data_IF_443393048345
#
_entry.id   IF_443393048345
#
_cell.length_a   1.000
_cell.length_b   1.000
_cell.length_c   1.000
_cell.angle_alpha   90.00
_cell.angle_beta   90.00
_cell.angle_gamma   90.00
#
_symmetry.space_group_name_H-M   'P 1'
#
loop_
_entity.id
_entity.type
_entity.pdbx_description
1 polymer ?
#
# COMPACT_ATOMS: atom_id res chain seq x y z
N UNK A 1 -32.40 -0.19 47.14
CA UNK A 1 -34.22 0.54 46.82
C UNK A 1 -34.39 0.91 45.49
N UNK A 2 -35.14 1.16 44.77
CA UNK A 2 -35.56 0.68 43.46
C UNK A 2 -35.69 2.42 42.92
N UNK A 3 -35.39 2.51 41.32
CA UNK A 3 -36.20 2.84 40.26
C UNK A 3 -35.22 3.53 39.42
N UNK A 4 -35.48 2.45 38.25
CA UNK A 4 -35.83 2.53 36.75
C UNK A 4 -36.42 4.25 36.35
N UNK A 5 -36.13 4.70 35.17
CA UNK A 5 -36.15 5.69 34.17
C UNK A 5 -36.42 5.58 32.91
N UNK A 6 -36.78 4.66 32.38
CA UNK A 6 -36.94 4.70 31.12
C UNK A 6 -37.83 5.77 30.47
N UNK A 7 -36.77 6.55 29.09
CA UNK A 7 -38.00 7.58 28.05
C UNK A 7 -37.51 6.61 27.19
N UNK A 8 -38.60 6.62 26.65
CA UNK A 8 -39.22 6.24 25.18
C UNK A 8 -39.55 7.56 24.80
N UNK A 9 -38.89 8.02 23.33
CA UNK A 9 -39.35 9.09 22.97
C UNK A 9 -39.79 8.73 20.99
N UNK A 10 -41.35 8.12 20.97
CA UNK A 10 -41.68 8.21 19.59
C UNK A 10 -41.64 9.60 19.08
N UNK A 11 -41.10 9.54 17.95
CA UNK A 11 -41.26 10.65 17.19
C UNK A 11 -41.62 9.83 15.59
N UNK A 12 -42.81 10.65 14.74
CA UNK A 12 -43.48 9.66 14.05
C UNK A 12 -42.95 10.67 12.47
N UNK A 13 -42.59 9.22 11.88
CA UNK A 13 -41.94 8.93 10.34
C UNK A 13 -43.18 9.71 9.64
N UNK A 14 -43.56 10.70 9.04
CA UNK A 14 -44.62 10.84 8.22
C UNK A 14 -44.06 10.56 6.98
N UNK A 15 -44.54 9.53 6.17
CA UNK A 15 -44.24 9.07 4.58
C UNK A 15 -44.94 10.31 3.87
N UNK A 16 -44.60 10.83 2.77
CA UNK A 16 -44.89 11.63 1.90
C UNK A 16 -44.79 11.34 0.45
N UNK A 17 -45.24 10.49 -0.59
CA UNK A 17 -44.80 10.40 -1.47
C UNK A 17 -45.08 11.06 -3.15
N UNK A 18 -44.35 11.75 -3.65
CA UNK A 18 -44.26 12.70 -4.68
C UNK A 18 -42.77 13.04 -5.24
N UNK A 19 -42.17 12.72 -6.65
CA UNK A 19 -43.25 12.67 -7.92
C UNK A 19 -41.90 11.18 -8.68
N UNK A 20 -42.32 10.77 -9.37
CA UNK A 20 -41.66 9.67 -10.42
C UNK A 20 -42.17 10.74 -11.87
N UNK A 21 -41.22 10.74 -12.52
CA UNK A 21 -41.05 10.48 -14.42
C UNK A 21 -40.71 11.95 -14.75
N UNK A 22 -39.49 11.67 -15.71
CA UNK A 22 -39.12 12.91 -16.74
C UNK A 22 -37.99 13.19 -16.42
N UNK A 23 -36.93 12.66 -17.75
CA UNK A 23 -37.09 12.45 -19.19
C UNK A 23 -35.71 11.66 -19.61
N UNK A 24 -36.34 10.68 -20.22
CA UNK A 24 -35.43 9.90 -21.72
C UNK A 24 -35.37 11.11 -22.41
N UNK A 25 -34.38 11.54 -23.08
CA UNK A 25 -34.32 11.83 -24.57
C UNK A 25 -32.53 12.59 -24.93
N UNK A 26 -31.70 11.50 -25.28
CA UNK A 26 -31.17 11.64 -26.73
C UNK A 26 -29.85 12.16 -27.07
N UNK A 27 -28.49 11.97 -27.33
CA UNK A 27 -27.94 12.88 -27.99
C UNK A 27 -26.90 11.43 -28.47
N UNK A 28 -27.64 10.68 -29.80
CA UNK A 28 -26.61 9.99 -30.45
C UNK A 28 -25.86 10.46 -31.43
N UNK A 29 -24.50 10.23 -31.38
CA UNK A 29 -23.91 10.41 -32.67
C UNK A 29 -22.60 11.40 -32.51
N UNK A 30 -21.25 11.00 -32.24
CA UNK A 30 -20.07 11.17 -32.80
C UNK A 30 -19.60 10.37 -32.49
N UNK A 31 -18.37 9.83 -34.21
CA UNK A 31 -18.10 9.32 -35.31
C UNK A 31 -17.27 8.65 -34.50
N UNK A 32 -17.34 6.93 -34.65
CA UNK A 32 -16.49 6.28 -34.86
C UNK A 32 -15.36 6.04 -35.90
N UNK A 33 -14.27 7.23 -36.10
CA UNK A 33 -13.30 6.59 -37.18
C UNK A 33 -11.81 7.34 -36.93
N UNK A 34 -10.92 7.04 -36.83
CA UNK A 34 -9.30 7.83 -36.63
C UNK A 34 -9.00 7.66 -35.10
N UNK A 35 -8.18 6.75 -34.71
CA UNK A 35 -7.01 7.30 -33.76
C UNK A 35 -6.44 5.60 -33.90
N UNK A 36 -6.28 5.11 -35.08
CA UNK A 36 -5.11 4.08 -34.90
C UNK A 36 -4.24 4.90 -35.40
N UNK A 37 -3.31 4.92 -34.18
CA UNK A 37 -1.88 5.80 -34.33
C UNK A 37 -1.20 4.76 -33.33
N UNK A 38 -0.39 3.27 -33.23
CA UNK A 38 0.07 2.68 -32.02
C UNK A 38 0.55 3.26 -31.08
N UNK A 39 0.98 3.48 -30.20
CA UNK A 39 1.58 3.32 -28.89
C UNK A 39 1.72 1.83 -28.64
N UNK A 40 2.99 1.36 -29.75
CA UNK A 40 3.78 0.04 -29.21
C UNK A 40 3.99 0.43 -28.13
N UNK A 41 3.59 -0.05 -26.76
CA UNK A 41 4.49 -0.13 -25.20
C UNK A 41 5.56 -1.45 -25.79
N UNK A 42 6.42 -0.93 -25.92
CA UNK A 42 7.64 -2.32 -25.84
C UNK A 42 8.44 -2.21 -24.95
N UNK A 43 7.61 -3.24 -23.80
CA UNK A 43 7.51 -3.42 -22.38
C UNK A 43 7.35 -4.88 -22.20
N UNK A 44 6.56 -5.57 -22.98
CA UNK A 44 6.26 -6.82 -22.89
C UNK A 44 7.30 -7.76 -22.98
N UNK A 45 8.42 -7.99 -21.94
CA UNK A 45 9.34 -9.05 -22.17
C UNK A 45 8.98 -10.75 -22.98
N UNK A 46 9.30 -10.86 -24.06
CA UNK A 46 8.49 -12.50 -25.02
C UNK A 46 8.48 -13.26 -23.34
N UNK A 47 7.60 -14.63 -23.65
CA UNK A 47 7.63 -15.29 -22.48
C UNK A 47 9.11 -16.49 -23.27
N UNK A 48 9.57 -16.04 -22.77
CA UNK A 48 11.08 -16.70 -23.19
C UNK A 48 12.29 -15.57 -22.25
N UNK A 49 12.69 -15.85 -21.36
CA UNK A 49 13.83 -15.90 -20.61
C UNK A 49 14.00 -17.13 -19.68
N UNK A 50 13.61 -18.07 -20.63
CA UNK A 50 14.05 -19.64 -19.97
C UNK A 50 15.17 -19.85 -21.00
N UNK A 51 16.20 -20.40 -20.44
CA UNK A 51 17.17 -21.28 -20.88
C UNK A 51 16.89 -21.96 -22.63
N UNK A 52 17.91 -22.01 -23.21
CA UNK A 52 17.07 -22.30 -24.59
C UNK A 52 16.74 -23.58 -24.73
N UNK A 53 16.49 -24.40 -26.05
CA UNK A 53 16.00 -26.04 -25.90
C UNK A 53 16.78 -26.72 -25.41
N UNK A 54 16.71 -26.98 -24.40
CA UNK A 54 17.18 -27.99 -23.23
C UNK A 54 17.69 -27.41 -21.95
N UNK A 55 17.11 -26.42 -21.43
CA UNK A 55 17.01 -25.94 -20.07
C UNK A 55 16.09 -26.81 -19.18
N UNK A 56 16.68 -26.77 -18.04
CA UNK A 56 15.94 -27.32 -17.08
C UNK A 56 14.86 -26.64 -16.33
N UNK A 57 13.75 -27.37 -16.90
CA UNK A 57 12.05 -26.93 -16.65
C UNK A 57 11.29 -27.23 -15.72
N UNK A 58 12.15 -27.34 -14.56
CA UNK A 58 11.76 -27.47 -13.10
C UNK A 58 11.28 -25.59 -12.54
N UNK A 59 9.95 -25.21 -11.87
CA UNK A 59 9.94 -24.50 -11.23
C UNK A 59 10.87 -23.79 -10.15
N UNK A 60 11.57 -22.60 -10.68
CA UNK A 60 12.74 -22.01 -9.95
C UNK A 60 11.49 -21.51 -8.37
N UNK A 61 11.99 -21.69 -7.19
CA UNK A 61 11.42 -21.50 -5.96
C UNK A 61 12.65 -20.87 -5.15
N UNK A 62 11.90 -20.06 -4.55
CA UNK A 62 12.78 -19.31 -2.92
C UNK A 62 12.16 -19.74 -1.74
N UNK A 63 13.11 -20.18 -0.60
CA UNK A 63 12.39 -20.26 0.44
C UNK A 63 12.69 -18.99 1.25
N UNK A 64 11.66 -18.97 1.70
CA UNK A 64 11.32 -17.89 2.55
C UNK A 64 11.36 -17.92 3.81
N UNK A 65 11.85 -16.93 4.38
CA UNK A 65 13.23 -17.43 5.72
C UNK A 65 12.91 -16.07 6.73
N UNK A 66 11.92 -16.45 7.69
CA UNK A 66 11.99 -15.48 8.65
C UNK A 66 13.44 -15.35 9.92
N UNK A 67 14.09 -14.27 9.75
CA UNK A 67 15.34 -14.28 10.56
C UNK A 67 15.58 -13.62 11.68
N UNK A 68 14.43 -13.16 12.46
CA UNK A 68 14.50 -12.64 13.65
C UNK A 68 14.67 -11.14 13.80
N UNK A 69 14.14 -10.32 12.55
CA UNK A 69 14.67 -9.11 12.11
C UNK A 69 13.13 -8.43 11.85
N UNK A 70 12.80 -7.59 12.52
CA UNK A 70 12.22 -6.63 12.41
C UNK A 70 12.07 -5.06 12.28
N UNK A 71 12.49 -4.53 11.05
CA UNK A 71 12.96 -3.01 11.06
C UNK A 71 11.76 -1.87 10.57
N UNK A 72 11.36 -0.76 11.43
CA UNK A 72 10.17 0.08 11.04
C UNK A 72 11.17 1.67 11.25
N UNK A 73 11.41 2.34 10.40
CA UNK A 73 11.49 3.60 10.36
C UNK A 73 13.03 3.94 10.70
N UNK A 74 13.15 4.36 11.65
CA UNK A 74 15.10 4.42 11.95
C UNK A 74 15.19 3.27 13.25
N UNK A 75 14.08 2.37 13.61
CA UNK A 75 14.51 1.09 14.59
C UNK A 75 14.61 0.36 14.06
N UNK A 76 15.06 -0.90 14.44
CA UNK A 76 15.31 -2.76 14.37
C UNK A 76 15.16 -3.40 15.25
N UNK A 77 14.64 -3.81 15.87
CA UNK A 77 14.62 -5.09 16.60
C UNK A 77 14.83 -6.39 16.13
N UNK A 78 16.12 -7.19 16.84
CA UNK A 78 16.35 -8.78 16.81
C UNK A 78 15.87 -9.13 17.81
N UNK A 79 14.92 -9.75 17.12
CA UNK A 79 13.68 -11.20 18.01
C UNK A 79 14.92 -12.64 18.22
N UNK A 80 14.25 -13.55 19.38
CA UNK A 80 14.75 -14.74 18.99
C UNK A 80 13.55 -15.86 18.86
N UNK A 81 12.31 -15.14 18.77
CA UNK A 81 11.07 -15.54 18.23
C UNK A 81 10.68 -14.92 17.10
N UNK A 82 10.27 -15.64 15.51
CA UNK A 82 9.53 -14.63 14.97
C UNK A 82 8.31 -14.85 14.88
N UNK A 83 7.31 -14.21 15.85
CA UNK A 83 5.75 -14.69 16.27
C UNK A 83 5.01 -13.69 14.55
N UNK A 84 5.31 -14.91 13.58
CA UNK A 84 4.71 -14.03 12.49
C UNK A 84 4.56 -15.55 11.81
N UNK A 85 3.00 -15.01 10.89
CA UNK A 85 2.62 -16.44 9.84
C UNK A 85 4.10 -16.69 8.70
N UNK A 86 4.86 -15.82 8.20
CA UNK A 86 5.53 -16.05 6.96
C UNK A 86 6.96 -16.52 7.35
N UNK A 87 6.95 -17.48 6.45
CA UNK A 87 8.34 -17.92 6.09
C UNK A 87 8.58 -18.76 6.93
N UNK A 88 10.06 -19.69 7.31
CA UNK A 88 10.97 -20.47 7.71
C UNK A 88 11.74 -20.36 8.50
N UNK A 89 11.94 -20.31 10.03
CA UNK A 89 12.22 -19.91 11.05
C UNK A 89 13.72 -20.43 10.94
N UNK A 90 14.77 -19.29 11.34
CA UNK A 90 16.04 -19.82 11.56
C UNK A 90 16.34 -20.58 13.13
N UNK A 91 15.73 -19.77 13.80
CA UNK A 91 16.56 -20.47 15.16
C UNK A 91 15.76 -21.66 15.39
N UNK A 92 14.83 -22.11 14.64
CA UNK A 92 14.10 -23.41 14.81
C UNK A 92 14.72 -24.11 13.96
N UNK A 93 15.51 -24.45 12.82
CA UNK A 93 15.68 -24.90 11.68
C UNK A 93 14.59 -25.21 10.96
N UNK A 94 13.90 -24.83 11.07
CA UNK A 94 12.25 -24.92 10.30
C UNK A 94 13.05 -24.43 8.28
N UNK A 95 14.11 -23.37 8.73
CA UNK A 95 13.94 -22.59 7.17
C UNK A 95 15.09 -24.17 6.93
N UNK A 96 15.90 -24.93 7.51
CA UNK A 96 17.36 -25.94 6.67
C UNK A 96 16.40 -27.13 6.87
N UNK A 97 14.99 -27.45 6.92
CA UNK A 97 14.62 -28.68 6.89
C UNK A 97 13.74 -28.19 5.22
N UNK A 98 12.70 -26.94 5.54
CA UNK A 98 12.15 -26.50 4.20
C UNK A 98 13.42 -26.81 2.72
N UNK A 99 14.51 -26.07 2.98
CA UNK A 99 15.52 -26.43 1.97
C UNK A 99 15.61 -27.35 1.98
N UNK A 100 16.10 -28.43 2.83
CA UNK A 100 16.06 -30.25 2.30
C UNK A 100 15.07 -30.59 1.95
N UNK A 101 13.51 -30.11 2.30
CA UNK A 101 12.46 -31.08 1.33
C UNK A 101 12.53 -30.01 0.13
N UNK A 102 12.87 -29.06 -0.37
CA UNK A 102 12.85 -28.70 -1.71
C UNK A 102 13.65 -28.94 -2.52
N UNK A 103 15.33 -29.79 -1.92
CA UNK A 103 16.31 -30.17 -2.80
C UNK A 103 15.62 -32.17 -3.06
N UNK A 104 14.96 -32.67 -1.89
CA UNK A 104 14.29 -33.42 -2.23
C UNK A 104 13.33 -33.40 -3.07
N UNK A 105 12.47 -33.13 -3.54
CA UNK A 105 11.59 -32.59 -4.81
C UNK A 105 11.99 -32.61 -5.91
N UNK A 106 11.52 -33.62 -6.94
CA UNK A 106 12.45 -34.25 -8.17
C UNK A 106 11.80 -32.70 -9.15
N UNK A 107 10.59 -32.65 -8.72
CA UNK A 107 9.90 -31.49 -9.45
C UNK A 107 10.19 -29.69 -8.87
N UNK A 108 10.96 -29.74 -8.59
CA UNK A 108 11.51 -27.98 -7.76
C UNK A 108 13.29 -27.82 -7.93
N UNK A 109 13.39 -26.48 -8.42
CA UNK A 109 14.53 -26.22 -7.98
C UNK A 109 15.15 -24.95 -7.53
N UNK A 110 15.89 -25.19 -6.57
CA UNK A 110 16.08 -24.08 -5.42
C UNK A 110 16.69 -22.97 -6.10
N UNK A 111 16.36 -21.53 -6.22
CA UNK A 111 17.23 -21.23 -6.57
C UNK A 111 17.87 -19.72 -6.00
N UNK A 112 17.13 -19.85 -4.55
CA UNK A 112 17.45 -19.40 -3.55
C UNK A 112 16.85 -18.74 -2.09
N UNK A 113 16.74 -17.50 -1.69
CA UNK A 113 16.09 -17.45 -0.46
C UNK A 113 15.54 -16.31 -0.41
N UNK A 114 14.82 -15.78 0.67
CA UNK A 114 13.22 -14.87 0.09
C UNK A 114 14.14 -14.32 1.99
N UNK A 115 13.68 -12.78 2.07
CA UNK A 115 13.23 -12.09 3.36
C UNK A 115 12.60 -11.06 3.18
N UNK A 116 11.89 -10.56 4.62
CA UNK A 116 11.49 -9.44 3.80
C UNK A 116 11.12 -8.91 5.83
N UNK A 117 11.21 -7.80 6.32
CA UNK A 117 11.98 -7.18 7.28
C UNK A 117 10.88 -6.18 7.78
N UNK A 118 9.94 -5.90 7.23
CA UNK A 118 9.22 -4.59 7.76
C UNK A 118 8.68 -3.82 6.50
N UNK A 119 8.54 -2.68 7.17
CA UNK A 119 7.84 -1.67 6.29
C UNK A 119 8.22 -0.27 7.11
N UNK A 120 7.95 0.56 5.65
CA UNK A 120 8.48 2.17 6.06
C UNK A 120 10.28 2.13 6.68
N UNK A 121 10.99 0.93 6.26
CA UNK A 121 12.64 1.47 6.38
C UNK A 121 13.11 2.44 5.64
N UNK A 122 13.65 3.51 6.45
CA UNK A 122 14.47 4.68 6.20
C UNK A 122 16.05 4.27 6.04
N UNK A 123 16.52 2.80 6.63
CA UNK A 123 17.69 2.81 6.67
C UNK A 123 18.20 1.26 6.12
N UNK A 124 19.53 1.54 5.93
CA UNK A 124 19.58 0.07 5.87
C UNK A 124 20.82 -1.08 6.97
N UNK A 125 20.47 -0.43 8.21
CA UNK A 125 20.92 -1.20 9.43
C UNK A 125 20.33 -2.44 9.23
N UNK A 126 18.66 -2.69 9.49
CA UNK A 126 18.20 -3.63 9.52
C UNK A 126 18.09 -5.01 8.42
N UNK A 127 18.47 -4.15 7.16
CA UNK A 127 18.64 -5.32 6.00
C UNK A 127 20.01 -5.80 5.95
N UNK A 128 21.47 -4.93 6.81
CA UNK A 128 22.49 -5.65 6.70
C UNK A 128 22.08 -6.94 7.77
N UNK A 129 21.63 -6.77 9.01
CA UNK A 129 21.61 -8.00 10.13
C UNK A 129 20.45 -8.87 9.37
N UNK A 130 19.38 -8.74 8.47
CA UNK A 130 18.52 -9.98 7.84
C UNK A 130 19.54 -10.77 6.51
N UNK A 131 20.57 -9.90 5.64
CA UNK A 131 21.16 -10.33 4.78
C UNK A 131 22.21 -11.37 5.30
N UNK A 132 23.08 -10.83 6.66
CA UNK A 132 24.00 -11.74 7.22
C UNK A 132 23.46 -13.32 7.53
N UNK A 133 22.43 -12.87 8.44
CA UNK A 133 21.39 -14.31 8.93
C UNK A 133 20.94 -15.02 7.66
N UNK A 134 20.21 -14.66 6.61
CA UNK A 134 20.07 -15.57 5.85
C UNK A 134 21.42 -16.05 4.39
N UNK A 135 22.80 -15.34 4.49
CA UNK A 135 23.72 -15.70 3.98
C UNK A 135 24.18 -17.22 5.15
N UNK A 136 24.30 -17.04 6.16
CA UNK A 136 24.68 -17.87 7.19
C UNK A 136 23.79 -19.34 6.83
N UNK A 137 22.47 -19.13 6.63
CA UNK A 137 21.93 -20.37 5.67
C UNK A 137 22.06 -20.74 4.30
N UNK A 138 22.66 -19.76 3.17
CA UNK A 138 23.61 -19.94 2.38
C UNK A 138 24.43 -20.58 2.26
N UNK A 139 25.46 -20.20 3.67
CA UNK A 139 26.54 -21.26 3.79
C UNK A 139 26.56 -23.03 4.45
N UNK A 140 25.72 -22.51 4.74
CA UNK A 140 24.84 -23.87 5.21
C UNK A 140 24.53 -24.85 4.15
N UNK A 141 23.82 -24.23 3.86
CA UNK A 141 22.73 -25.02 2.11
C UNK A 141 24.86 -25.26 1.33
N UNK A 142 25.28 -24.33 0.84
CA UNK A 142 26.88 -24.80 0.19
C UNK A 142 27.26 -26.05 1.05
N UNK A 143 27.89 -26.04 1.97
CA UNK A 143 28.95 -26.71 2.60
C UNK A 143 28.02 -28.33 2.95
N UNK A 144 26.89 -28.20 3.17
CA UNK A 144 26.18 -29.42 2.75
C UNK A 144 25.77 -29.87 1.66
N UNK A 145 25.09 -29.67 0.69
CA UNK A 145 24.55 -29.69 -0.41
C UNK A 145 25.63 -29.76 -1.71
N UNK A 146 26.79 -28.89 -1.52
CA UNK A 146 27.48 -28.66 -2.72
C UNK A 146 26.84 -27.18 -3.47
N UNK A 147 25.53 -26.54 -3.16
CA UNK A 147 25.17 -25.69 -3.41
C UNK A 147 25.45 -24.29 -3.00
N UNK A 148 25.72 -23.33 -4.00
CA UNK A 148 25.67 -22.31 -4.17
C UNK A 148 23.76 -21.37 -4.68
N UNK A 149 23.74 -20.21 -3.98
CA UNK A 149 22.20 -19.77 -3.88
C UNK A 149 22.14 -18.76 -5.51
N UNK A 150 21.32 -18.80 -5.92
CA UNK A 150 21.87 -17.94 -7.25
C UNK A 150 21.23 -16.85 -6.88
N UNK A 151 19.95 -16.62 -6.09
CA UNK A 151 19.30 -15.87 -5.79
C UNK A 151 19.34 -15.10 -4.46
N UNK A 152 19.23 -14.08 -3.82
CA UNK A 152 18.76 -13.42 -2.30
C UNK A 152 17.84 -12.41 -2.92
N UNK A 153 16.58 -12.60 -2.58
CA UNK A 153 15.61 -11.74 -2.29
C UNK A 153 15.48 -11.23 -0.82
N UNK A 154 15.66 -9.74 -0.53
CA UNK A 154 15.83 -8.89 0.46
C UNK A 154 14.33 -8.51 0.78
N UNK A 155 13.22 -8.47 0.15
CA UNK A 155 11.79 -8.07 0.29
C UNK A 155 11.94 -6.51 -0.15
N UNK A 156 11.19 -6.24 0.72
CA UNK A 156 10.40 -4.62 0.33
C UNK A 156 10.59 -4.07 1.68
N UNK A 157 9.56 -3.21 1.83
CA UNK A 157 9.60 -2.14 3.34
C UNK A 157 10.10 -0.65 2.96
N UNK A 158 10.75 -0.39 2.19
CA UNK A 158 11.31 0.79 1.77
C UNK A 158 10.43 2.21 2.40
N UNK A 159 10.83 2.42 2.98
CA UNK A 159 10.08 3.82 3.53
C UNK A 159 9.71 4.91 2.15
N UNK A 160 8.51 6.04 2.32
CA UNK A 160 8.25 7.21 1.84
C UNK A 160 7.67 7.90 2.63
N UNK A 161 7.49 9.53 2.43
CA UNK A 161 7.73 10.76 3.31
C UNK A 161 6.09 10.28 3.49
N UNK A 162 5.26 10.47 4.46
CA UNK A 162 4.23 10.57 4.27
C UNK A 162 3.30 12.23 4.72
N UNK A 163 4.66 12.69 5.76
CA UNK A 163 4.52 14.08 6.48
C UNK A 163 5.77 14.44 6.26
N UNK A 164 5.93 15.89 6.50
CA UNK A 164 7.33 16.64 6.48
C UNK A 164 8.10 16.13 8.02
N UNK A 165 7.61 15.46 8.44
CA UNK A 165 8.63 14.57 9.27
C UNK A 165 9.14 13.47 9.36
N UNK A 166 8.76 13.37 8.05
CA UNK A 166 9.76 11.77 7.58
C UNK A 166 10.83 11.90 6.86
N UNK A 167 12.04 11.35 7.30
CA UNK A 167 13.26 11.39 6.47
C UNK A 167 13.70 9.97 6.03
N UNK A 168 13.16 9.50 4.97
CA UNK A 168 13.69 8.24 3.95
C UNK A 168 14.75 8.16 3.29
N UNK A 169 15.97 7.49 3.93
CA UNK A 169 16.59 7.57 2.10
C UNK A 169 16.70 7.74 1.12
N UNK A 170 17.48 8.35 0.12
CA UNK A 170 17.19 7.80 -0.79
C UNK A 170 17.53 6.83 -1.80
N UNK A 171 16.69 6.35 -2.76
CA UNK A 171 16.62 4.78 -3.10
C UNK A 171 18.05 4.49 -3.78
N UNK A 172 18.75 5.35 -4.18
CA UNK A 172 20.14 4.94 -4.52
C UNK A 172 21.34 4.78 -3.66
N UNK A 173 21.05 5.30 -2.14
CA UNK A 173 21.89 5.17 -1.40
C UNK A 173 21.11 3.96 -0.66
N UNK A 174 19.65 3.03 -0.64
CA UNK A 174 19.31 2.25 0.15
C UNK A 174 20.48 1.38 -1.06
N UNK A 175 19.93 1.59 -2.07
CA UNK A 175 20.28 0.56 -3.40
C UNK A 175 22.00 -0.06 -3.13
N UNK A 176 22.51 0.82 -3.28
CA UNK A 176 24.48 0.92 -2.82
C UNK A 176 24.69 0.01 -1.30
N UNK A 177 23.70 0.46 -0.80
CA UNK A 177 24.58 -0.03 0.93
C UNK A 177 24.10 -1.56 0.97
N UNK A 178 22.97 -2.11 -0.08
CA UNK A 178 22.56 -3.19 0.34
C UNK A 178 23.23 -4.45 -0.64
N UNK A 179 23.62 -3.89 -2.14
CA UNK A 179 24.81 -4.34 -2.86
C UNK A 179 26.18 -4.33 -1.97
N UNK A 180 26.92 -3.82 -1.29
CA UNK A 180 27.32 -3.20 -0.67
C UNK A 180 27.53 -4.61 0.72
N UNK A 181 26.79 -4.55 1.31
CA UNK A 181 26.54 -5.20 2.28
C UNK A 181 26.58 -7.17 1.72
N UNK A 182 25.80 -7.04 0.93
CA UNK A 182 25.75 -8.80 0.19
C UNK A 182 27.03 -9.38 -0.44
N UNK A 183 27.96 -7.68 -0.57
CA UNK A 183 29.22 -8.14 -1.03
C UNK A 183 29.94 -8.63 -0.36
N UNK A 184 30.11 -7.91 0.82
CA UNK A 184 30.62 -8.36 2.01
C UNK A 184 30.43 -9.31 2.28
N UNK A 185 29.53 -9.76 2.90
CA UNK A 185 29.00 -11.23 3.26
C UNK A 185 29.69 -11.91 2.78
N UNK A 186 29.06 -12.08 1.28
CA UNK A 186 29.21 -12.98 0.81
C UNK A 186 30.70 -13.15 0.24
N UNK A 187 31.66 -12.54 0.69
CA UNK A 187 33.44 -12.94 0.22
C UNK A 187 33.91 -13.15 1.75
N UNK A 188 33.40 -12.46 3.04
CA UNK A 188 33.79 -13.35 4.17
C UNK A 188 33.21 -14.64 4.46
N UNK A 189 32.13 -15.16 3.89
CA UNK A 189 31.66 -16.22 3.74
C UNK A 189 32.01 -17.16 2.55
N UNK A 190 32.82 -16.54 1.91
CA UNK A 190 33.25 -17.19 0.89
C UNK A 190 32.29 -17.69 -0.68
N UNK A 191 31.43 -16.94 -0.37
CA UNK A 191 30.32 -17.76 -1.10
C UNK A 191 30.21 -16.67 -2.26
N UNK A 192 29.80 -17.61 -3.66
CA UNK A 192 29.28 -15.85 -4.51
C UNK A 192 28.46 -15.32 -4.90
N UNK A 193 28.42 -14.32 -5.02
CA UNK A 193 27.62 -13.41 -4.85
C UNK A 193 26.40 -13.63 -5.53
N UNK A 194 25.20 -13.66 -5.33
CA UNK A 194 23.82 -14.10 -5.98
C UNK A 194 23.60 -12.96 -6.41
N UNK A 195 22.50 -12.77 -7.07
CA UNK A 195 21.62 -12.06 -7.63
C UNK A 195 21.07 -11.22 -6.85
N UNK A 196 21.17 -10.28 -6.36
CA UNK A 196 20.14 -9.78 -5.47
C UNK A 196 18.90 -8.61 -6.17
N UNK A 197 17.95 -9.24 -5.38
CA UNK A 197 16.50 -9.02 -5.94
C UNK A 197 15.83 -7.83 -4.80
N UNK A 198 14.55 -7.11 -4.85
CA UNK A 198 14.02 -6.57 -4.03
C UNK A 198 12.49 -6.15 -4.24
N UNK A 199 11.47 -5.92 -3.57
CA UNK A 199 10.05 -5.68 -3.61
C UNK A 199 9.61 -4.95 -3.35
N UNK A 200 9.95 -3.45 -4.10
CA UNK A 200 9.11 -2.21 -3.61
C UNK A 200 8.15 -2.04 -3.94
N UNK A 201 6.97 -2.00 -3.04
CA UNK A 201 5.38 -1.33 -3.50
C UNK A 201 5.04 -0.01 -2.96
N UNK A 202 5.56 -0.14 -1.96
CA UNK A 202 5.15 1.62 -1.48
C UNK A 202 6.07 2.43 -2.03
N UNK A 203 7.27 2.78 -2.23
CA UNK A 203 8.32 3.31 -2.48
C UNK A 203 7.51 3.63 -4.27
N UNK A 204 7.12 2.71 -5.13
CA UNK A 204 7.24 3.07 -5.92
C UNK A 204 5.77 4.08 -6.50
N UNK A 205 4.49 3.21 -5.76
CA UNK A 205 3.26 3.73 -5.75
C UNK A 205 2.87 4.72 -4.93
N UNK A 206 3.07 4.53 -4.16
CA UNK A 206 3.28 6.02 -2.95
C UNK A 206 3.27 7.31 -3.26
N UNK A 207 4.70 8.20 -3.60
CA UNK A 207 4.25 9.44 -3.62
C UNK A 207 3.75 10.40 -5.06
N UNK A 208 3.83 9.02 -5.92
CA UNK A 208 2.98 9.64 -7.80
C UNK A 208 1.28 9.53 -7.51
N UNK A 209 0.68 9.51 -6.41
CA UNK A 209 -0.64 9.61 -6.36
C UNK A 209 -1.06 10.39 -5.08
N UNK A 210 -2.22 11.67 -5.08
CA UNK A 210 -3.05 12.01 -4.44
C UNK A 210 -4.60 11.44 -4.41
N UNK A 211 -5.04 11.59 -3.15
CA UNK A 211 -6.63 12.09 -3.23
C UNK A 211 -7.24 12.97 -3.07
N UNK A 212 -7.77 13.67 -3.96
CA UNK A 212 -8.67 14.96 -3.64
C UNK A 212 -10.10 14.47 -3.02
N UNK A 213 -10.35 15.11 -2.09
CA UNK A 213 -11.73 15.31 -2.19
C UNK A 213 -12.62 16.89 -2.02
N UNK A 214 -13.89 16.45 -2.07
CA UNK A 214 -14.96 17.86 -1.47
C UNK A 214 -15.17 17.76 -0.10
N UNK A 215 -14.68 19.37 0.40
CA UNK A 215 -15.44 19.54 1.63
C UNK A 215 -17.02 19.76 1.28
N UNK A 216 -18.05 19.33 2.34
CA UNK A 216 -18.97 19.19 2.54
C UNK A 216 -19.32 19.87 3.94
N UNK A 217 -18.93 19.75 5.21
CA UNK A 217 -19.30 19.89 6.22
C UNK A 217 -17.99 20.39 6.89
N UNK A 218 -18.04 21.96 7.78
CA UNK A 218 -17.10 22.29 8.68
C UNK A 218 -17.77 22.47 10.19
N UNK A 219 -16.94 21.78 10.81
CA UNK A 219 -17.83 21.80 12.30
C UNK A 219 -17.12 21.85 13.41
N UNK A 220 -16.65 23.46 13.92
CA UNK A 220 -15.82 24.00 15.00
C UNK A 220 -16.43 22.93 16.09
N UNK A 221 -15.92 22.73 17.24
CA UNK A 221 -15.96 22.27 17.91
C UNK A 221 -15.43 22.66 19.22
N UNK A 222 -16.10 24.42 19.59
CA UNK A 222 -16.03 24.61 21.02
C UNK A 222 -14.38 25.09 21.06
N UNK A 223 -13.86 25.71 19.80
CA UNK A 223 -12.34 26.34 19.88
C UNK A 223 -11.12 25.14 20.13
N UNK A 224 -11.90 23.48 20.90
CA UNK A 224 -10.65 22.11 20.79
C UNK A 224 -10.10 22.28 18.80
N UNK A 225 -10.85 22.15 18.32
CA UNK A 225 -10.28 21.75 16.85
C UNK A 225 -11.64 22.18 15.86
N UNK A 226 -11.35 22.16 14.73
CA UNK A 226 -12.33 21.87 13.40
C UNK A 226 -12.47 20.63 12.84
N UNK A 227 -13.67 20.09 12.82
CA UNK A 227 -13.62 18.78 11.84
C UNK A 227 -14.34 19.05 10.74
N UNK A 228 -13.29 18.98 9.47
CA UNK A 228 -13.81 18.82 8.04
C UNK A 228 -14.00 17.68 7.34
N UNK A 229 -15.37 17.80 7.46
CA UNK A 229 -16.17 16.67 6.56
C UNK A 229 -15.67 16.52 4.84
N UNK A 230 -15.59 15.47 4.51
CA UNK A 230 -14.90 15.09 2.86
C UNK A 230 -16.13 13.81 2.70
N UNK A 231 -16.32 14.11 1.01
CA UNK A 231 -16.97 13.24 0.31
C UNK A 231 -16.83 11.92 0.01
N UNK A 232 -15.26 11.38 0.97
CA UNK A 232 -14.92 10.26 1.35
C UNK A 232 -14.85 9.70 2.48
N UNK A 233 -13.52 8.74 2.85
CA UNK A 233 -13.39 8.16 4.16
C UNK A 233 -12.71 6.98 4.01
N UNK A 234 -13.06 6.17 5.47
CA UNK A 234 -12.40 4.97 5.42
C UNK A 234 -12.87 4.06 4.43
N UNK A 235 -13.70 4.46 3.52
CA UNK A 235 -13.83 3.39 2.58
C UNK A 235 -13.20 3.23 1.13
N UNK A 236 -11.98 4.74 1.11
CA UNK A 236 -11.17 4.97 0.27
C UNK A 236 -9.54 5.24 0.82
N UNK A 237 -9.73 5.13 2.12
CA UNK A 237 -8.64 5.05 2.89
C UNK A 237 -8.73 5.22 4.02
N UNK A 238 -8.83 3.69 4.64
CA UNK A 238 -9.03 2.90 5.87
C UNK A 238 -7.59 3.22 6.74
N UNK A 239 -6.01 3.57 6.09
CA UNK A 239 -5.17 3.16 6.68
C UNK A 239 -4.59 4.17 7.88
N UNK A 240 -5.62 5.53 8.26
CA UNK A 240 -5.55 5.75 9.79
C UNK A 240 -6.25 5.36 10.53
N UNK A 241 -7.53 4.70 10.10
CA UNK A 241 -8.19 3.31 11.23
C UNK A 241 -7.33 2.13 11.33
N UNK A 242 -6.98 1.62 10.56
CA UNK A 242 -6.05 0.57 11.00
C UNK A 242 -4.69 0.50 11.00
N UNK A 243 -4.00 1.11 11.12
CA UNK A 243 -2.59 1.04 11.41
C UNK A 243 -2.51 2.53 11.74
N UNK A 244 -3.41 3.80 12.41
CA UNK A 244 -2.59 5.13 12.40
C UNK A 244 -2.17 5.74 12.02
N UNK A 245 -2.04 5.49 10.61
CA UNK A 245 -1.17 6.43 9.57
C UNK A 245 -1.57 7.66 9.51
N UNK A 246 -0.58 8.68 9.39
CA UNK A 246 -0.25 10.23 9.47
C UNK A 246 -0.58 10.28 7.83
N UNK A 247 -0.87 11.24 8.12
CA UNK A 247 -0.89 12.06 6.29
C UNK A 247 -0.45 13.40 6.65
N UNK A 248 -0.37 14.14 5.40
CA UNK A 248 -0.40 15.57 4.86
C UNK A 248 -1.33 15.87 3.66
N UNK A 249 -2.18 16.44 4.60
CA UNK A 249 -3.30 17.48 3.75
C UNK A 249 -3.16 18.92 3.30
N UNK A 250 -3.54 19.35 2.38
CA UNK A 250 -3.69 20.56 1.46
C UNK A 250 -4.64 20.81 1.39
N UNK A 251 -5.37 22.33 1.20
CA UNK A 251 -6.25 23.00 0.59
C UNK A 251 -5.53 23.04 -1.32
N UNK A 252 -6.12 22.85 -2.03
CA UNK A 252 -5.82 22.50 -3.33
C UNK A 252 -6.61 23.02 -4.20
N UNK A 253 -8.31 23.77 -4.19
CA UNK A 253 -8.94 24.97 -5.23
C UNK A 253 -8.47 25.64 -5.01
N UNK A 254 -7.92 27.00 -3.68
CA UNK A 254 -7.56 28.27 -3.79
C UNK A 254 -6.16 28.81 -3.54
N UNK A 255 -5.94 29.58 -3.40
CA UNK A 255 -4.85 29.72 -2.26
C UNK A 255 -6.22 30.43 -1.25
N UNK A 256 -5.63 30.64 0.40
CA UNK A 256 -5.88 31.45 1.46
C UNK A 256 -4.84 32.00 2.38
N UNK A 257 -5.18 33.18 2.86
CA UNK A 257 -4.17 34.22 3.55
C UNK A 257 -4.66 33.95 5.01
N UNK A 258 -5.77 33.08 5.46
CA UNK A 258 -6.53 33.05 6.62
C UNK A 258 -5.19 32.27 7.59
N UNK A 259 -5.56 32.51 8.64
CA UNK A 259 -4.52 31.96 9.70
C UNK A 259 -4.67 30.20 9.81
N UNK A 260 -3.88 29.26 10.10
CA UNK A 260 -4.32 28.13 10.02
C UNK A 260 -4.81 27.34 10.88
N UNK A 261 -5.87 26.04 11.25
CA UNK A 261 -6.23 26.04 12.17
C UNK A 261 -5.88 24.70 12.62
N UNK A 262 -6.53 24.27 13.76
CA UNK A 262 -6.48 22.76 13.81
C UNK A 262 -7.59 22.19 13.82
N UNK A 263 -7.35 21.13 12.76
CA UNK A 263 -8.09 20.24 12.03
C UNK A 263 -7.91 18.64 12.21
N UNK A 264 -9.87 18.32 12.01
CA UNK A 264 -9.26 16.94 11.97
C UNK A 264 -10.03 16.81 10.13
N UNK A 265 -10.02 15.67 9.16
CA UNK A 265 -10.62 15.44 8.03
C UNK A 265 -10.70 13.76 8.43
N UNK A 266 -12.26 14.21 8.42
CA UNK A 266 -13.23 12.84 8.38
C UNK A 266 -13.82 12.78 7.41
N UNK A 267 -14.42 11.15 6.84
CA UNK A 267 -15.34 10.79 6.17
C UNK A 267 -16.72 11.27 6.63
N UNK A 268 -17.18 10.67 5.55
CA UNK A 268 -18.85 10.45 5.85
C UNK A 268 -19.68 9.13 6.27
N UNK A 269 -19.26 8.81 6.64
CA UNK A 269 -19.11 7.09 6.96
C UNK A 269 -19.98 7.34 8.80
N UNK A 270 -21.01 6.63 9.10
CA UNK A 270 -21.49 6.20 10.20
C UNK A 270 -20.94 6.12 11.33
N UNK A 271 -19.89 6.34 11.45
CA UNK A 271 -18.83 5.92 12.25
C UNK A 271 -17.68 6.87 12.86
N UNK A 272 -17.27 7.18 14.07
CA UNK A 272 -17.15 7.93 14.82
C UNK A 272 -15.14 7.27 14.56
N UNK A 273 -14.49 6.39 14.66
CA UNK A 273 -13.14 6.43 13.45
C UNK A 273 -12.94 6.61 12.26
N UNK A 274 -14.02 6.96 10.99
CA UNK A 274 -14.15 7.82 10.32
C UNK A 274 -13.25 8.75 9.86
N UNK A 275 -11.94 8.71 10.24
CA UNK A 275 -10.86 10.08 10.38
C UNK A 275 -9.93 9.20 9.20
N UNK A 276 -10.01 10.12 8.07
CA UNK A 276 -8.82 10.55 7.06
C UNK A 276 -7.26 10.82 7.49
N UNK A 277 -7.40 12.07 7.80
CA UNK A 277 -6.46 12.52 8.63
C UNK A 277 -6.27 13.12 10.28
N UNK A 278 -6.19 12.48 10.91
CA UNK A 278 -6.57 12.82 12.16
C UNK A 278 -6.57 14.29 13.00
N UNK A 279 -4.87 15.01 12.86
CA UNK A 279 -3.87 15.75 12.71
C UNK A 279 -3.67 16.77 11.50
N UNK A 280 -4.31 17.98 11.11
CA UNK A 280 -4.20 18.38 10.20
C UNK A 280 -4.32 19.77 10.67
N UNK A 281 -3.28 20.84 9.66
CA UNK A 281 -4.01 22.32 9.80
C UNK A 281 -4.07 22.89 8.89
N UNK A 282 -5.17 23.45 8.17
CA UNK A 282 -6.10 23.82 7.20
C UNK A 282 -6.32 25.47 7.30
N UNK A 283 -6.36 26.33 6.28
CA UNK A 283 -6.57 27.42 6.55
C UNK A 283 -8.23 28.04 7.32
N UNK A 284 -8.35 28.76 8.66
CA UNK A 284 -9.73 28.89 8.99
C UNK A 284 -10.59 29.77 8.31
N UNK A 285 -10.32 29.76 6.95
CA UNK A 285 -11.64 29.82 6.22
C UNK A 285 -11.94 29.18 5.47
N UNK A 286 -12.12 27.85 5.55
CA UNK A 286 -11.87 26.51 4.81
C UNK A 286 -13.26 26.91 5.22
N UNK A 287 -14.59 26.18 3.67
CA UNK A 287 -15.59 26.12 3.48
C UNK A 287 -15.88 24.96 2.51
N UNK A 288 -17.41 24.43 2.53
CA UNK A 288 -18.09 23.66 1.81
C UNK A 288 -17.70 24.07 0.47
N UNK A 289 -17.43 23.02 -0.77
CA UNK A 289 -17.15 23.23 -1.98
C UNK A 289 -15.23 22.70 -2.18
N UNK A 290 -14.32 23.59 -0.81
CA UNK A 290 -13.38 23.49 -0.86
C UNK A 290 -12.75 22.27 -1.58
N UNK A 291 -11.81 21.93 -2.23
CA UNK A 291 -11.24 20.65 -2.49
C UNK A 291 -10.00 20.44 -1.60
N UNK A 292 -9.79 19.28 -0.93
CA UNK A 292 -8.58 18.97 0.13
C UNK A 292 -7.63 17.59 -0.89
N UNK A 293 -6.21 17.89 -1.05
CA UNK A 293 -5.32 16.79 -1.58
C UNK A 293 -4.89 16.35 -0.19
N UNK A 294 -5.12 14.87 -0.01
CA UNK A 294 -3.96 13.80 0.71
C UNK A 294 -3.02 13.26 -0.30
N UNK A 295 -2.01 13.74 0.59
CA UNK A 295 -0.67 13.03 -0.38
C UNK A 295 -0.66 11.35 -0.10
N UNK A 296 0.41 11.02 -0.59
CA UNK A 296 0.89 9.90 -1.15
C UNK A 296 -0.13 8.49 -0.81
N UNK A 297 -0.97 8.86 -1.24
CA UNK A 297 -2.33 7.90 -1.18
C UNK A 297 -1.89 6.69 -2.58
N UNK A 298 -1.12 6.55 -3.40
CA UNK A 298 -0.83 5.53 -4.37
C UNK A 298 -0.45 4.44 -3.97
N UNK A 299 -0.23 3.73 -2.24
CA UNK A 299 -0.01 2.19 -2.20
C UNK A 299 -0.96 2.57 -0.76
N UNK A 300 -1.47 1.19 -1.11
CA UNK A 300 -2.36 0.42 -0.51
C UNK A 300 -3.96 0.95 -0.35
N UNK A 301 -4.28 2.41 -0.03
CA UNK A 301 -5.39 3.14 -0.09
C UNK A 301 -6.45 2.47 -1.30
N UNK A 302 -6.17 2.25 -2.55
CA UNK A 302 -7.07 1.79 -3.62
C UNK A 302 -7.18 0.19 -3.30
N UNK A 303 -5.80 -0.23 -3.15
CA UNK A 303 -6.22 -2.04 -2.80
C UNK A 303 -7.03 -2.24 -1.68
N UNK A 304 -7.38 -1.53 -0.85
CA UNK A 304 -8.22 -2.06 0.41
C UNK A 304 -9.01 -1.06 0.53
N UNK A 305 -9.95 -0.53 -0.58
CA UNK A 305 -11.40 0.08 -0.83
C UNK A 305 -12.37 -0.77 -0.51
N UNK A 306 -13.47 -0.37 -0.13
CA UNK A 306 -14.37 -0.95 0.54
C UNK A 306 -15.73 0.25 0.18
N UNK A 307 -17.04 -0.97 -0.17
CA UNK A 307 -18.17 -0.13 -0.41
C UNK A 307 -19.03 -0.04 0.83
N UNK A 308 -18.25 -0.10 2.40
CA UNK A 308 -18.74 0.46 3.56
C UNK A 308 -19.98 1.95 3.19
N UNK A 309 -20.81 1.58 3.79
CA UNK A 309 -22.16 2.38 3.56
C UNK A 309 -22.62 2.54 2.10
N UNK A 310 -22.62 1.50 1.34
CA UNK A 310 -23.00 1.57 -0.20
C UNK A 310 -22.15 2.86 -0.65
N UNK A 311 -20.64 3.30 -0.54
CA UNK A 311 -20.12 4.49 -1.16
C UNK A 311 -19.22 3.74 -2.16
N UNK A 312 -19.93 3.95 -3.72
CA UNK A 312 -18.90 3.31 -4.67
C UNK A 312 -17.44 3.76 -4.82
N UNK A 313 -16.61 3.05 -4.66
CA UNK A 313 -15.20 3.50 -5.13
C UNK A 313 -15.10 4.48 -5.97
N UNK A 314 -14.09 5.44 -5.59
CA UNK A 314 -13.45 6.49 -6.51
C UNK A 314 -12.84 6.12 -7.93
N UNK A 315 -13.05 6.86 -8.76
CA UNK A 315 -12.22 6.64 -9.91
C UNK A 315 -10.65 6.87 -9.42
N UNK A 316 -10.08 6.44 -10.38
CA UNK A 316 -8.24 6.63 -10.60
C UNK A 316 -8.09 7.54 -12.24
N UNK A 317 -7.44 8.53 -11.67
CA UNK A 317 -6.89 9.41 -13.03
C UNK A 317 -5.44 9.31 -13.07
N UNK A 318 -5.11 9.35 -14.61
CA UNK A 318 -3.58 9.55 -14.69
C UNK A 318 -3.47 10.97 -15.12
N UNK A 319 -2.64 11.57 -14.30
CA UNK A 319 -2.25 12.66 -15.56
C UNK A 319 -0.59 12.65 -15.93
N UNK A 320 -0.40 13.41 -17.30
CA UNK A 320 0.37 13.17 -17.99
C UNK A 320 0.80 14.44 -19.21
N UNK A 321 1.66 15.10 -19.05
CA UNK A 321 1.84 16.36 -20.10
C UNK A 321 0.37 17.05 -20.64
N UNK A 322 -0.20 17.28 -19.18
CA UNK A 322 -1.31 18.91 -19.34
C UNK A 322 -2.78 17.54 -19.61
N UNK A 323 -2.58 16.59 -19.98
CA UNK A 323 -3.99 15.68 -19.90
C UNK A 323 -3.97 14.66 -19.07
N UNK A 324 -5.55 14.83 -18.44
CA UNK A 324 -6.15 13.45 -17.80
C UNK A 324 -6.50 12.05 -18.58
N UNK A 325 -6.68 10.87 -17.98
CA UNK A 325 -7.03 9.83 -18.06
C UNK A 325 -7.84 8.66 -17.40
N UNK A 326 -8.97 8.68 -17.34
CA UNK A 326 -9.07 7.89 -16.16
C UNK A 326 -8.81 6.72 -16.74
N UNK A 327 -8.43 5.48 -15.19
CA UNK A 327 -7.75 4.33 -15.61
C UNK A 327 -8.79 3.42 -15.23
N UNK A 328 -9.27 3.92 -14.27
CA UNK A 328 -10.04 3.58 -13.50
C UNK A 328 -11.67 3.91 -13.50
N UNK A 329 -12.75 3.71 -13.96
CA UNK A 329 -14.08 4.75 -13.86
C UNK A 329 -14.68 4.45 -12.14
N UNK A 330 -15.09 5.32 -11.74
CA UNK A 330 -16.23 5.22 -10.56
C UNK A 330 -17.25 4.20 -10.49
N UNK A 331 -17.08 3.20 -9.43
CA UNK A 331 -18.06 2.86 -9.42
C UNK A 331 -19.54 3.44 -9.39
N UNK A 332 -20.51 2.43 -9.54
CA UNK A 332 -22.32 3.12 -9.85
C UNK A 332 -22.53 2.23 -8.90
N UNK A 333 -23.93 3.00 -8.74
CA UNK A 333 -25.45 1.77 -8.19
C UNK A 333 -25.45 0.65 -8.81
N UNK A 334 -25.46 0.39 -10.35
CA UNK A 334 -25.38 -1.10 -10.76
C UNK A 334 -24.06 -2.05 -9.78
N UNK A 335 -23.00 -1.25 -9.90
CA UNK A 335 -22.18 -2.16 -9.73
C UNK A 335 -22.21 -2.54 -8.00
N UNK A 336 -22.69 -1.71 -7.47
CA UNK A 336 -23.23 -2.24 -5.91
C UNK A 336 -24.46 -3.26 -5.92
N UNK A 337 -24.95 -3.21 -6.64
CA UNK A 337 -26.65 -4.19 -7.17
C UNK A 337 -26.28 -4.95 -8.15
N UNK A 338 -24.87 -5.18 -8.65
CA UNK A 338 -24.67 -6.27 -9.61
C UNK A 338 -24.48 -7.67 -9.00
N UNK A 339 -24.27 -8.09 -7.68
CA UNK A 339 -24.68 -9.79 -7.05
C UNK A 339 -26.02 -9.51 -6.49
N UNK A 340 -27.03 -8.63 -6.49
CA UNK A 340 -28.47 -9.09 -6.49
C UNK A 340 -28.80 -9.80 -7.42
N UNK A 341 -29.61 -10.95 -7.10
CA UNK A 341 -30.26 -11.93 -7.92
C UNK A 341 -31.47 -11.31 -8.07
N UNK A 342 -32.50 -10.22 -7.66
CA UNK A 342 -33.17 -9.90 -8.18
C UNK A 342 -34.70 -9.99 -7.11
#
# INVERSE_FOLDING_TARGET
RLRHGRHRHRGDARFCPAHAAAARRRCRGHDRRDARRGLAWRGARPPGDGDGPGGDSRPRVLVRVSTGVEAAAHEFVATAHDDQKFGFSLGSGAADEAVRQVLAAPALRLAGLHSHIGSQIYDTAGFEMAAHRVLELAVRIRDEYGIAIEELNLGGGFGIAYTAADDPADVQVIARGLRDIVASQCKLAGLPPPRLTVEPGRALAGPGTITLYEVGTVKDVDGLRTYVSVDGGMSDNIRTALYDAAYTCVLASRESAAPPVLCRLVGRHCESGDIVVRDAYLPGDIAPGDLIAVAATGAYCRSMASNYNNIPRPPVVAVRGGSGRVLLRRETIDDLLSLDMG
#
